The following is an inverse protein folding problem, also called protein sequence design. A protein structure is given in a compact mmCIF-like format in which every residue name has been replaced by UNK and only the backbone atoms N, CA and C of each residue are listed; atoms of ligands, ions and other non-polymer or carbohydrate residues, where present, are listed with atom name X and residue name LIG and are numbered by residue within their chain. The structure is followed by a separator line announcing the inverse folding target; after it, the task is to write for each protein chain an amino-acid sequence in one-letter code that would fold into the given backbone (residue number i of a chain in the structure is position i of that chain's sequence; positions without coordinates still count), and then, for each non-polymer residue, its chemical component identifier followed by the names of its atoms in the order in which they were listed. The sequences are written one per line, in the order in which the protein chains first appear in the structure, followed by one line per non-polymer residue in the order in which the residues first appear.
data_IF_525804000777
#
_entry.id   IF_525804000777
#
_cell.length_a   1.000
_cell.length_b   1.000
_cell.length_c   1.000
_cell.angle_alpha   90.00
_cell.angle_beta   90.00
_cell.angle_gamma   90.00
#
_symmetry.space_group_name_H-M   'P 1'
#
loop_
_entity.id
_entity.type
_entity.pdbx_description
1 polymer ?
#
# COMPACT_ATOMS: atom_id res chain seq x y z
N UNK A 1 -26.61 -6.32 8.83
CA UNK A 1 -27.04 -7.96 8.46
C UNK A 1 -26.08 -7.73 6.98
N UNK A 2 -25.65 -6.90 6.81
CA UNK A 2 -25.53 -7.11 5.54
C UNK A 2 -23.55 -7.57 5.67
N UNK A 3 -23.09 -6.44 6.78
CA UNK A 3 -21.94 -6.67 7.12
C UNK A 3 -21.55 -8.01 8.07
N UNK A 4 -22.15 -8.32 8.73
CA UNK A 4 -22.19 -9.88 9.36
C UNK A 4 -21.82 -10.55 8.50
N UNK A 5 -22.50 -11.17 7.21
CA UNK A 5 -22.68 -12.26 6.25
C UNK A 5 -21.25 -12.14 5.30
N UNK A 6 -21.24 -10.42 5.09
CA UNK A 6 -19.47 -10.57 4.73
C UNK A 6 -18.02 -10.93 5.22
N UNK A 7 -18.40 -10.78 6.98
CA UNK A 7 -17.28 -11.25 7.53
C UNK A 7 -17.09 -12.53 7.91
N UNK A 8 -18.16 -13.51 8.06
CA UNK A 8 -18.30 -14.81 7.44
C UNK A 8 -17.85 -15.66 6.24
N UNK A 9 -17.68 -14.37 5.30
CA UNK A 9 -17.49 -15.27 4.32
C UNK A 9 -16.11 -14.81 3.98
N UNK A 10 -15.32 -14.03 4.48
CA UNK A 10 -13.70 -13.34 4.48
C UNK A 10 -13.22 -14.44 5.59
N UNK A 11 -14.06 -14.93 6.87
CA UNK A 11 -13.48 -15.44 7.82
C UNK A 11 -13.17 -17.05 7.29
N UNK A 12 -14.12 -17.60 6.37
CA UNK A 12 -13.83 -18.55 5.69
C UNK A 12 -12.52 -18.99 4.59
N UNK A 13 -12.45 -17.44 3.85
CA UNK A 13 -11.81 -17.58 2.60
C UNK A 13 -9.97 -17.81 3.51
N UNK A 14 -10.27 -16.83 5.07
CA UNK A 14 -9.11 -16.69 6.00
C UNK A 14 -8.59 -18.19 6.53
N UNK A 15 -9.38 -19.19 6.37
CA UNK A 15 -9.59 -20.40 7.00
C UNK A 15 -9.51 -21.29 5.89
N UNK A 16 -9.48 -20.73 4.71
CA UNK A 16 -8.85 -21.89 3.50
C UNK A 16 -7.14 -22.23 3.25
N UNK A 17 -6.87 -22.89 2.97
CA UNK A 17 -5.64 -23.48 2.74
C UNK A 17 -5.17 -22.64 1.15
N UNK A 18 -3.33 -21.87 1.49
CA UNK A 18 -3.23 -21.56 0.70
C UNK A 18 -2.76 -22.35 -1.02
N UNK A 19 -2.92 -21.76 -2.31
CA UNK A 19 -3.18 -22.34 -3.07
C UNK A 19 -4.44 -23.13 -3.55
N UNK A 20 -5.54 -22.87 -3.02
CA UNK A 20 -6.93 -23.00 -2.95
C UNK A 20 -7.16 -22.76 -3.48
N UNK A 21 -8.10 -23.44 -5.00
CA UNK A 21 -9.29 -22.45 -6.03
C UNK A 21 -10.13 -21.90 -5.15
N UNK A 22 -11.05 -20.61 -4.85
CA UNK A 22 -11.75 -20.46 -4.31
C UNK A 22 -13.36 -20.52 -5.18
N UNK A 23 -14.02 -20.80 -5.18
CA UNK A 23 -15.50 -20.84 -6.20
C UNK A 23 -16.34 -20.41 -5.47
N UNK A 24 -17.19 -18.99 -5.96
CA UNK A 24 -18.23 -18.24 -5.63
C UNK A 24 -19.44 -19.16 -5.34
N UNK A 25 -19.40 -19.76 -6.17
CA UNK A 25 -20.45 -20.85 -5.98
C UNK A 25 -20.99 -21.69 -4.42
N UNK A 26 -19.45 -22.33 -4.82
CA UNK A 26 -19.39 -23.04 -3.71
C UNK A 26 -19.64 -22.51 -2.40
N UNK A 27 -18.46 -21.16 -2.01
CA UNK A 27 -19.07 -20.41 -0.62
C UNK A 27 -20.00 -19.73 -0.86
N UNK A 28 -21.00 -19.48 -1.47
CA UNK A 28 -22.19 -19.28 -1.59
C UNK A 28 -23.11 -20.32 -1.14
N UNK A 29 -22.98 -21.04 -1.44
CA UNK A 29 -24.15 -22.63 -1.34
C UNK A 29 -23.26 -22.98 0.28
N UNK A 30 -22.33 -23.02 0.91
CA UNK A 30 -21.62 -23.82 2.00
C UNK A 30 -22.10 -22.94 3.10
N UNK A 31 -22.20 -21.05 2.60
CA UNK A 31 -22.26 -20.51 4.01
C UNK A 31 -23.81 -19.98 3.74
N UNK A 32 -24.77 -20.38 3.01
CA UNK A 32 -25.84 -19.77 2.79
C UNK A 32 -26.16 -18.57 2.32
N UNK A 33 -25.14 -17.91 1.65
CA UNK A 33 -25.40 -16.36 1.40
C UNK A 33 -25.14 -16.69 -0.48
N UNK A 34 -25.55 -15.15 -0.64
CA UNK A 34 -25.72 -14.44 -1.98
C UNK A 34 -24.59 -14.71 -2.83
N UNK A 35 -24.60 -15.27 -3.87
CA UNK A 35 -23.34 -15.12 -4.67
C UNK A 35 -22.53 -13.16 -4.65
N UNK A 36 -23.73 -12.52 -4.94
CA UNK A 36 -22.80 -11.13 -4.63
C UNK A 36 -22.70 -10.75 -3.59
N UNK A 37 -22.75 -11.40 -2.10
CA UNK A 37 -22.02 -11.05 -0.87
C UNK A 37 -20.91 -11.61 -1.05
N UNK A 38 -20.69 -13.11 -1.47
CA UNK A 38 -19.30 -13.87 -1.90
C UNK A 38 -18.00 -12.81 -2.52
N UNK A 39 -18.96 -11.88 -4.09
CA UNK A 39 -18.04 -11.25 -5.30
C UNK A 39 -17.85 -10.36 -3.95
N UNK A 40 -18.28 -9.63 -3.24
CA UNK A 40 -18.10 -8.57 -2.29
C UNK A 40 -16.66 -8.85 -1.33
N UNK A 41 -16.99 -9.97 -0.68
CA UNK A 41 -15.84 -10.71 0.31
C UNK A 41 -14.59 -10.95 -0.42
N UNK A 42 -14.95 -11.35 -1.64
CA UNK A 42 -13.38 -11.61 -2.34
C UNK A 42 -12.66 -10.75 -2.85
N UNK A 43 -13.56 -9.69 -3.15
CA UNK A 43 -12.67 -8.15 -3.28
C UNK A 43 -12.49 -7.75 -2.21
N UNK A 44 -12.71 -7.41 -0.99
CA UNK A 44 -12.51 -7.16 0.20
C UNK A 44 -10.91 -7.92 0.62
N UNK A 45 -11.25 -9.74 0.28
CA UNK A 45 -10.14 -10.31 0.17
C UNK A 45 -8.60 -10.03 -0.22
N UNK A 46 -9.12 -9.82 -1.94
CA UNK A 46 -8.44 -9.58 -2.22
C UNK A 46 -7.15 -8.31 -2.45
N UNK A 47 -8.17 -7.33 -1.58
CA UNK A 47 -7.43 -6.26 -0.99
C UNK A 47 -6.56 -5.83 0.14
N UNK A 48 -7.58 -7.13 1.29
CA UNK A 48 -6.54 -7.43 2.11
C UNK A 48 -4.89 -8.48 2.07
N UNK A 49 -4.96 -8.71 0.43
CA UNK A 49 -3.85 -9.77 -0.10
C UNK A 49 -3.81 -11.09 0.75
N UNK A 50 -5.04 -11.71 0.86
CA UNK A 50 -5.57 -12.80 1.09
C UNK A 50 -5.64 -13.54 -0.03
N UNK A 51 -6.51 -13.08 -1.01
CA UNK A 51 -6.08 -13.71 -2.91
C UNK A 51 -5.93 -13.50 -3.90
N UNK A 52 -5.90 -13.76 -4.72
CA UNK A 52 -5.63 -13.29 -6.00
C UNK A 52 -6.38 -14.04 -6.98
N UNK A 53 -7.17 -12.96 -7.98
CA UNK A 53 -7.83 -13.51 -9.32
C UNK A 53 -7.35 -13.36 -10.61
N UNK A 54 -6.88 -14.62 -11.27
CA UNK A 54 -6.16 -14.06 -12.17
C UNK A 54 -6.95 -14.78 -13.60
N UNK A 55 -6.86 -14.17 -14.80
CA UNK A 55 -8.22 -13.67 -15.60
C UNK A 55 -7.92 -15.39 -16.02
N UNK A 56 -9.45 -15.94 -16.53
CA UNK A 56 -9.47 -17.24 -17.31
C UNK A 56 -8.82 -18.36 -16.39
N UNK A 57 -8.57 -18.35 -14.67
CA UNK A 57 -7.66 -19.62 -14.02
C UNK A 57 -8.89 -19.48 -13.05
N UNK A 58 -9.11 -18.13 -12.22
CA UNK A 58 -10.25 -17.96 -11.28
C UNK A 58 -9.46 -17.57 -9.88
N UNK A 59 -10.15 -17.04 -8.80
CA UNK A 59 -9.68 -16.80 -7.39
C UNK A 59 -9.17 -17.98 -6.80
N UNK A 60 -7.88 -17.55 -6.23
CA UNK A 60 -6.71 -18.68 -5.73
C UNK A 60 -6.67 -17.97 -4.18
N UNK A 61 -6.82 -18.74 -3.10
CA UNK A 61 -6.28 -18.95 -1.67
C UNK A 61 -4.90 -18.39 -2.28
N UNK A 62 -3.69 -17.23 -1.49
CA UNK A 62 -2.58 -16.51 -1.10
C UNK A 62 -2.08 -17.37 0.14
N UNK A 63 -0.82 -17.29 0.43
CA UNK A 63 -0.24 -17.51 1.34
C UNK A 63 -0.58 -16.07 1.55
N UNK A 64 -0.98 -15.64 3.20
CA UNK A 64 -1.04 -14.53 3.29
C UNK A 64 0.49 -14.50 4.38
N UNK A 65 1.59 -14.18 4.05
CA UNK A 65 2.70 -13.97 4.59
C UNK A 65 2.36 -12.49 5.48
N UNK A 66 1.17 -12.27 5.63
CA UNK A 66 1.24 -11.48 6.35
C UNK A 66 0.72 -11.99 8.26
N UNK A 67 1.70 -12.28 8.80
CA UNK A 67 2.21 -11.89 9.82
C UNK A 67 2.13 -10.35 9.72
N UNK A 68 1.31 -9.74 10.52
CA UNK A 68 0.49 -8.22 10.11
C UNK A 68 1.89 -7.46 11.29
N UNK A 69 2.77 -7.99 11.69
CA UNK A 69 3.37 -7.79 12.78
C UNK A 69 4.86 -7.19 11.65
N UNK A 70 5.52 -7.83 10.93
CA UNK A 70 6.63 -8.39 10.53
C UNK A 70 7.24 -7.00 9.36
N UNK A 71 5.88 -6.56 8.86
CA UNK A 71 6.56 -5.48 7.87
C UNK A 71 5.76 -3.72 8.28
N UNK A 72 5.76 -3.53 9.35
CA UNK A 72 5.20 -2.17 9.86
C UNK A 72 6.14 -1.92 10.21
N UNK A 73 6.62 -0.28 9.36
CA UNK A 73 8.31 0.37 9.60
C UNK A 73 7.04 1.56 9.89
N UNK A 74 8.07 2.17 11.36
CA UNK A 74 7.56 3.53 11.91
C UNK A 74 7.89 4.64 11.14
N UNK A 75 7.13 5.66 11.04
CA UNK A 75 7.75 6.96 9.78
C UNK A 75 9.34 7.29 10.58
N UNK A 76 9.58 7.09 11.70
CA UNK A 76 11.08 7.80 12.39
C UNK A 76 11.98 6.58 12.09
N UNK A 77 11.59 5.33 12.01
CA UNK A 77 12.59 4.68 11.20
C UNK A 77 12.93 4.65 9.96
N UNK A 78 12.05 5.25 8.63
CA UNK A 78 11.77 5.37 7.83
C UNK A 78 12.76 6.77 7.42
N UNK A 79 12.65 7.73 8.33
CA UNK A 79 13.28 8.77 8.56
C UNK A 79 14.98 8.77 8.49
N UNK A 80 15.55 7.45 9.35
CA UNK A 80 16.46 7.34 9.62
C UNK A 80 16.73 6.54 8.47
N UNK A 81 16.47 5.25 7.89
CA UNK A 81 16.70 4.50 7.13
C UNK A 81 16.79 5.53 5.78
N UNK A 82 15.71 6.06 4.82
CA UNK A 82 16.15 6.52 3.64
C UNK A 82 16.72 8.02 3.82
N UNK A 83 17.37 9.03 5.34
CA UNK A 83 18.18 9.79 5.29
C UNK A 83 17.25 11.07 4.84
N UNK A 84 15.52 10.99 4.80
CA UNK A 84 14.93 11.99 4.46
C UNK A 84 14.60 13.05 5.60
N UNK A 85 14.10 14.21 5.29
CA UNK A 85 13.86 15.53 6.41
C UNK A 85 12.72 15.32 7.27
N UNK A 86 12.00 15.35 8.40
CA UNK A 86 10.68 15.87 8.58
C UNK A 86 10.65 17.40 8.63
N UNK A 87 9.65 17.39 7.29
CA UNK A 87 9.15 19.62 7.51
C UNK A 87 7.39 19.19 8.38
N UNK A 88 7.13 18.95 8.49
CA UNK A 88 6.25 19.28 9.72
C UNK A 88 5.20 17.62 10.03
N UNK A 89 4.12 18.17 11.43
CA UNK A 89 3.95 16.71 11.82
C UNK A 89 5.13 15.72 12.61
N UNK A 90 5.59 16.09 13.47
CA UNK A 90 6.98 15.20 13.94
C UNK A 90 6.21 14.37 15.00
N UNK A 91 4.87 14.85 15.80
CA UNK A 91 4.41 13.78 16.29
C UNK A 91 3.96 12.93 16.16
N UNK A 92 3.89 12.45 15.12
CA UNK A 92 3.24 11.19 14.30
C UNK A 92 4.04 10.31 13.40
N UNK A 93 5.92 10.78 13.86
CA UNK A 93 6.72 9.81 13.60
C UNK A 93 6.73 8.56 14.12
N UNK A 94 6.33 8.37 14.75
CA UNK A 94 5.58 7.01 15.75
C UNK A 94 4.69 6.44 14.95
N UNK A 95 3.76 6.62 14.39
CA UNK A 95 2.99 5.68 13.40
C UNK A 95 3.57 4.71 12.52
N UNK A 96 2.99 3.88 12.37
CA UNK A 96 3.19 2.62 11.82
C UNK A 96 2.71 2.45 10.55
N UNK A 97 3.32 2.60 9.19
CA UNK A 97 3.09 2.28 7.82
C UNK A 97 3.31 1.08 7.08
N UNK A 98 2.16 0.39 6.76
CA UNK A 98 2.14 -0.51 6.37
C UNK A 98 1.35 -0.79 4.60
N UNK A 99 1.36 0.49 4.37
CA UNK A 99 0.85 0.95 2.74
C UNK A 99 1.69 1.76 2.02
N UNK A 100 1.84 1.84 1.23
CA UNK A 100 3.00 2.85 0.31
C UNK A 100 2.05 3.33 -1.17
N UNK A 101 1.94 4.76 -1.38
CA UNK A 101 1.35 4.83 -2.61
C UNK A 101 2.09 5.75 -3.23
N UNK A 102 2.36 5.64 -4.70
CA UNK A 102 3.12 6.19 -5.04
C UNK A 102 1.95 7.09 -6.13
N UNK A 103 1.92 8.55 -5.53
CA UNK A 103 1.37 9.24 -6.84
C UNK A 103 2.15 9.77 -7.84
N UNK A 104 1.92 8.56 -9.13
CA UNK A 104 2.02 8.90 -10.88
C UNK A 104 0.63 9.11 -11.39
N UNK A 105 -0.68 9.01 -11.01
CA UNK A 105 -1.76 8.99 -11.92
C UNK A 105 -2.70 10.48 -11.00
N UNK A 106 -3.64 9.65 -11.67
CA UNK A 106 -5.09 11.17 -11.54
C UNK A 106 -5.80 10.88 -10.40
N UNK A 107 -5.85 12.28 -9.94
CA UNK A 107 -6.05 12.62 -8.50
C UNK A 107 -7.44 11.27 -8.25
N UNK A 108 -8.15 11.22 -9.39
CA UNK A 108 -9.55 10.28 -8.53
C UNK A 108 -8.53 9.08 -8.58
N UNK A 109 -7.87 8.34 -9.37
CA UNK A 109 -7.43 7.16 -8.79
C UNK A 109 -6.44 7.33 -6.99
N UNK A 110 -5.66 8.48 -7.09
CA UNK A 110 -5.44 8.49 -5.83
C UNK A 110 -6.37 8.20 -4.76
N UNK A 111 -7.54 9.04 -4.85
CA UNK A 111 -8.53 9.44 -3.72
C UNK A 111 -8.98 7.35 -3.69
N UNK A 112 -8.94 6.95 -4.72
CA UNK A 112 -9.74 5.71 -4.84
C UNK A 112 -8.64 4.17 -3.57
N UNK A 113 -7.28 4.84 -4.06
CA UNK A 113 -6.42 4.28 -3.40
C UNK A 113 -6.56 4.40 -2.23
N UNK A 114 -6.81 5.67 -1.67
CA UNK A 114 -6.92 6.21 -0.31
C UNK A 114 -8.10 5.72 0.51
N UNK A 115 -9.02 5.54 0.02
CA UNK A 115 -10.86 4.99 0.03
C UNK A 115 -10.64 3.75 0.90
N UNK A 116 -9.76 2.93 -0.14
CA UNK A 116 -9.66 1.36 0.50
C UNK A 116 -8.54 0.95 1.50
N UNK A 117 -7.12 2.33 1.95
CA UNK A 117 -6.55 1.94 2.95
C UNK A 117 -6.91 2.77 4.07
N UNK A 118 -6.29 2.59 4.97
CA UNK A 118 -6.11 3.14 6.24
C UNK A 118 -5.42 4.21 5.92
N UNK A 119 -5.76 5.34 6.00
CA UNK A 119 -4.49 6.62 5.50
C UNK A 119 -4.11 6.92 6.62
N UNK A 120 -4.14 6.60 8.02
CA UNK A 120 -2.96 6.65 9.12
C UNK A 120 -1.87 5.49 9.50
N UNK A 121 -2.22 4.95 8.31
CA UNK A 121 -1.03 3.45 7.99
C UNK A 121 -0.43 3.49 6.70
N UNK A 122 -0.63 4.99 5.99
CA UNK A 122 -0.31 4.94 4.74
C UNK A 122 0.38 6.26 4.08
N UNK A 123 1.79 5.56 3.51
CA UNK A 123 2.73 6.70 3.60
C UNK A 123 2.45 7.27 1.82
N UNK A 124 2.20 8.45 1.32
CA UNK A 124 1.98 8.95 0.03
C UNK A 124 3.80 9.44 -0.58
N UNK A 125 4.14 8.76 -1.86
CA UNK A 125 5.42 9.37 -2.27
C UNK A 125 4.99 10.23 -3.52
N UNK A 126 4.88 11.74 -3.52
CA UNK A 126 4.73 12.46 -4.46
C UNK A 126 5.98 12.97 -4.73
N UNK A 127 6.04 13.91 -5.79
CA UNK A 127 6.62 14.85 -6.62
C UNK A 127 6.35 16.40 -5.92
N UNK A 128 6.62 17.26 -7.02
CA UNK A 128 6.67 18.70 -6.72
C UNK A 128 5.11 18.81 -7.13
N UNK A 129 4.05 18.20 -6.34
CA UNK A 129 2.40 18.30 -7.12
C UNK A 129 1.76 19.11 -6.08
N UNK A 130 1.58 20.32 -5.59
CA UNK A 130 0.19 20.61 -4.77
C UNK A 130 -0.42 20.19 -4.81
N UNK A 131 -1.18 19.99 -5.69
CA UNK A 131 -3.06 19.77 -6.09
C UNK A 131 -2.83 18.42 -4.99
N UNK A 132 -1.52 17.01 -5.32
CA UNK A 132 -1.71 16.10 -4.18
C UNK A 132 -1.84 16.22 -2.61
N UNK A 133 -0.66 16.93 -2.65
CA UNK A 133 -0.40 17.45 -1.02
C UNK A 133 -1.82 17.85 -0.28
N UNK A 134 -2.45 18.85 -1.01
CA UNK A 134 -3.61 19.51 -0.78
C UNK A 134 -4.51 17.76 -0.36
N UNK A 135 -4.60 17.02 -1.31
CA UNK A 135 -5.53 16.13 -1.04
C UNK A 135 -4.98 14.95 -0.19
N UNK A 136 -3.71 14.23 -0.17
CA UNK A 136 -3.57 13.44 0.60
C UNK A 136 -3.57 14.26 1.95
N UNK A 137 -3.60 15.36 2.58
CA UNK A 137 -3.40 15.96 3.62
C UNK A 137 -4.82 15.97 3.97
N UNK A 138 -5.84 16.13 3.12
CA UNK A 138 -7.28 16.00 3.53
C UNK A 138 -7.83 14.64 4.04
N UNK A 139 -7.18 13.53 3.62
CA UNK A 139 -7.46 12.20 3.81
C UNK A 139 -6.74 12.03 5.02
N UNK A 140 -5.77 12.21 5.40
CA UNK A 140 -5.15 12.01 6.73
C UNK A 140 -3.94 11.40 6.83
N UNK A 141 -3.47 11.09 5.24
CA UNK A 141 -2.54 9.99 4.89
C UNK A 141 -0.88 10.44 4.98
N UNK A 142 -0.24 10.00 4.85
CA UNK A 142 0.88 10.63 5.73
C UNK A 142 1.88 10.75 4.00
N UNK A 143 2.87 11.93 3.97
CA UNK A 143 3.71 11.89 2.57
C UNK A 143 5.09 12.15 2.57
N UNK A 144 5.49 11.70 1.53
CA UNK A 144 7.09 11.71 1.64
C UNK A 144 7.20 12.74 0.21
N UNK A 145 7.86 13.80 -0.16
CA UNK A 145 7.74 15.00 -1.17
C UNK A 145 9.06 14.26 -1.56
N UNK A 146 9.27 14.21 -3.04
CA UNK A 146 10.82 13.54 -3.54
C UNK A 146 11.03 14.71 -4.21
N UNK A 147 12.54 14.71 -4.90
CA UNK A 147 12.60 15.67 -5.60
C UNK A 147 13.40 16.79 -5.55
N UNK A 148 13.73 17.27 -4.41
CA UNK A 148 13.78 18.50 -3.45
C UNK A 148 12.28 19.44 -3.49
N UNK A 149 11.59 18.62 -3.62
CA UNK A 149 10.18 19.58 -3.33
C UNK A 149 10.22 19.95 -1.76
N UNK A 150 9.45 21.51 -1.35
CA UNK A 150 9.24 21.40 -0.07
C UNK A 150 7.44 21.68 -0.14
N UNK A 151 7.34 21.80 1.15
CA UNK A 151 5.52 21.80 1.52
C UNK A 151 5.74 23.35 1.54
N UNK A 152 4.52 24.06 1.02
CA UNK A 152 4.20 25.26 1.33
C UNK A 152 3.86 25.88 3.24
N UNK A 153 3.91 27.01 3.56
CA UNK A 153 3.82 27.33 4.71
C UNK A 153 2.10 26.96 4.84
N UNK A 154 1.18 26.74 4.03
CA UNK A 154 -0.50 26.30 4.17
C UNK A 154 0.05 24.76 4.47
N UNK A 155 0.64 23.87 3.11
CA UNK A 155 0.80 22.51 3.63
C UNK A 155 1.05 21.91 5.09
N UNK A 156 2.08 22.94 5.95
CA UNK A 156 2.77 22.57 7.18
C UNK A 156 1.88 22.74 8.44
N UNK A 157 1.20 23.49 7.91
CA UNK A 157 -0.69 24.16 8.88
C UNK A 157 -1.47 23.24 8.69
N UNK A 158 -2.04 23.06 7.30
CA UNK A 158 -2.70 21.97 7.70
C UNK A 158 -2.57 20.80 8.18
N UNK A 159 -0.74 20.22 7.81
CA UNK A 159 -0.97 19.09 8.13
C UNK A 159 -0.65 18.68 9.72
N UNK A 160 0.29 19.54 10.54
CA UNK A 160 0.36 20.15 11.63
C UNK A 160 -1.53 19.61 12.46
N UNK A 161 -1.96 20.48 12.03
CA UNK A 161 -3.46 20.32 11.95
C UNK A 161 -4.31 19.05 12.53
N UNK A 162 -3.93 18.38 10.86
CA UNK A 162 -4.90 16.94 10.74
C UNK A 162 -4.17 15.65 11.60
N UNK A 163 -3.04 15.98 12.00
CA UNK A 163 -1.43 15.25 12.44
C UNK A 163 -0.93 14.04 11.26
N UNK A 164 -0.79 14.74 10.18
CA UNK A 164 0.06 14.20 8.64
C UNK A 164 1.31 14.64 9.06
N UNK A 165 2.35 13.72 9.04
CA UNK A 165 3.31 13.95 9.08
C UNK A 165 3.89 14.66 7.49
N UNK A 166 4.65 15.07 7.32
CA UNK A 166 5.80 15.46 5.81
C UNK A 166 6.22 15.50 6.05
N UNK A 167 7.14 14.07 4.89
CA UNK A 167 9.16 14.28 4.89
C UNK A 167 9.48 14.91 3.66
N UNK A 168 10.70 14.81 3.49
CA UNK A 168 10.86 15.56 2.30
C UNK A 168 12.55 14.96 1.65
N UNK A 169 12.94 14.38 0.65
CA UNK A 169 13.69 14.31 -0.07
C UNK A 169 14.76 15.23 -1.00
N UNK A 170 15.43 14.79 -1.21
CA UNK A 170 16.32 15.38 -2.50
C UNK A 170 16.50 14.65 -3.28
N UNK A 171 16.51 13.32 -2.91
CA UNK A 171 16.32 12.06 -4.07
C UNK A 171 14.94 11.96 -4.62
N UNK A 172 15.14 11.87 -6.07
CA UNK A 172 13.94 11.17 -7.20
C UNK A 172 13.03 10.23 -6.40
N UNK A 173 12.23 10.19 -6.67
CA UNK A 173 10.90 8.40 -6.12
C UNK A 173 11.42 7.47 -6.65
N UNK A 174 12.70 7.20 -7.90
CA UNK A 174 13.22 6.16 -8.16
C UNK A 174 14.15 5.85 -7.00
N UNK A 175 15.11 6.87 -6.97
CA UNK A 175 16.17 6.84 -5.88
C UNK A 175 16.36 5.87 -4.29
N UNK A 176 14.71 6.84 -4.03
CA UNK A 176 13.65 6.76 -2.73
C UNK A 176 13.89 5.09 -2.81
N UNK A 177 12.81 4.76 -3.88
CA UNK A 177 12.32 3.48 -3.63
C UNK A 177 13.25 2.62 -3.58
N UNK A 178 14.70 2.46 -4.41
CA UNK A 178 15.60 1.69 -4.70
C UNK A 178 16.28 1.29 -2.76
N UNK A 179 16.52 3.14 -2.14
CA UNK A 179 16.73 2.70 -0.79
C UNK A 179 15.69 2.11 0.09
N UNK A 180 14.53 2.02 -0.17
CA UNK A 180 13.33 1.53 0.74
C UNK A 180 13.28 -0.19 0.44
N UNK A 181 13.59 -0.58 -1.00
CA UNK A 181 13.66 -1.52 -1.43
C UNK A 181 15.06 -2.09 -0.81
N UNK A 182 16.13 -1.40 -0.60
CA UNK A 182 17.48 -2.24 -0.18
C UNK A 182 17.94 -2.51 1.52
N UNK A 183 16.88 -1.27 2.44
CA UNK A 183 16.90 -1.09 3.41
C UNK A 183 15.79 -2.11 4.15
N UNK A 184 14.36 -2.60 3.56
CA UNK A 184 13.27 -3.17 4.40
C UNK A 184 13.07 -4.74 3.63
N UNK A 185 13.85 -4.70 2.31
CA UNK A 185 14.04 -6.03 1.58
C UNK A 185 15.03 -6.93 2.42
N UNK A 186 15.98 -6.38 2.59
CA UNK A 186 17.11 -7.15 3.34
C UNK A 186 16.69 -7.77 4.94
N UNK A 187 15.79 -7.10 5.52
CA UNK A 187 15.13 -7.49 6.49
C UNK A 187 14.31 -9.20 6.35
N UNK A 188 13.94 -9.26 5.33
CA UNK A 188 13.16 -10.52 4.71
C UNK A 188 14.15 -11.60 4.20
N UNK A 189 15.07 -11.11 3.74
CA UNK A 189 16.20 -12.34 3.12
C UNK A 189 17.41 -12.96 4.43
N UNK A 190 16.83 -12.94 5.62
CA UNK A 190 17.73 -13.45 6.37
C UNK A 190 16.59 -15.23 6.35
N UNK A 191 15.98 -15.44 5.60
CA UNK A 191 15.60 -16.52 5.16
C UNK A 191 15.73 -16.60 3.64
N UNK A 192 17.34 -17.49 3.52
CA UNK A 192 18.11 -17.67 2.58
C UNK A 192 16.97 -18.56 1.37
N UNK A 193 16.23 -18.35 0.90
CA UNK A 193 15.19 -19.46 -0.11
C UNK A 193 13.99 -18.47 -0.45
N UNK A 194 13.58 -17.17 -0.10
CA UNK A 194 12.63 -16.70 -0.67
C UNK A 194 12.90 -15.81 -1.85
N UNK A 195 12.06 -16.35 -3.05
CA UNK A 195 12.67 -15.57 -4.65
C UNK A 195 12.48 -14.02 -4.66
N UNK A 196 13.27 -13.23 -5.25
CA UNK A 196 13.05 -11.71 -4.98
C UNK A 196 12.01 -11.08 -5.57
N UNK A 197 11.13 -12.27 -6.71
CA UNK A 197 9.79 -11.70 -7.65
C UNK A 197 8.78 -11.49 -6.53
N UNK A 198 8.41 -12.01 -5.45
CA UNK A 198 7.47 -11.73 -4.43
C UNK A 198 7.14 -10.48 -4.45
N UNK A 199 8.24 -9.86 -3.79
CA UNK A 199 7.73 -8.28 -3.47
C UNK A 199 6.96 -7.53 -4.74
N UNK A 200 7.54 -7.58 -5.93
CA UNK A 200 7.27 -7.49 -7.21
C UNK A 200 5.86 -7.65 -7.29
N UNK A 201 5.16 -9.09 -7.12
CA UNK A 201 3.30 -9.31 -7.04
C UNK A 201 2.82 -8.86 -5.67
N UNK A 202 3.00 -8.05 -4.67
CA UNK A 202 2.05 -7.57 -4.02
C UNK A 202 1.28 -6.34 -4.82
N UNK A 203 0.12 -6.73 -4.40
CA UNK A 203 -1.23 -6.26 -5.45
C UNK A 203 -1.05 -4.31 -4.87
N UNK A 204 -0.67 -3.97 -3.61
CA UNK A 204 -0.25 -2.72 -3.50
C UNK A 204 0.88 -2.18 -3.83
N UNK A 205 1.90 -3.12 -4.27
CA UNK A 205 2.72 -2.58 -5.17
C UNK A 205 2.96 -2.18 -6.44
N UNK A 206 2.41 -1.13 -7.22
CA UNK A 206 2.69 -0.99 -8.66
C UNK A 206 3.95 -0.78 -8.95
N UNK A 207 4.79 -1.69 -8.55
CA UNK A 207 5.45 -1.76 -9.79
C UNK A 207 5.32 -3.12 -11.05
N UNK A 208 4.49 -2.37 -11.80
CA UNK A 208 4.88 -2.83 -13.38
C UNK A 208 5.72 -3.33 -13.96
N UNK A 209 6.32 -3.87 -14.37
CA UNK A 209 7.53 -3.58 -15.43
C UNK A 209 7.27 -2.56 -16.34
N UNK A 210 6.66 -2.40 -16.70
CA UNK A 210 5.82 -0.92 -17.64
C UNK A 210 6.59 0.45 -17.21
N UNK A 211 6.52 0.48 -15.73
CA UNK A 211 7.45 1.63 -15.12
C UNK A 211 8.67 2.02 -15.43
N UNK A 212 9.77 0.66 -15.04
CA UNK A 212 11.12 0.65 -15.55
C UNK A 212 11.55 1.00 -16.84
N UNK A 213 10.55 0.53 -18.05
CA UNK A 213 11.13 0.56 -19.39
C UNK A 213 10.65 2.14 -19.80
N UNK A 214 9.86 2.55 -18.91
CA UNK A 214 9.62 4.25 -19.24
C UNK A 214 10.53 5.02 -18.97
N UNK A 215 10.96 4.97 -17.68
CA UNK A 215 12.03 5.60 -17.23
C UNK A 215 13.78 5.87 -18.25
N UNK A 216 13.80 4.48 -18.58
CA UNK A 216 15.05 4.15 -18.97
C UNK A 216 14.77 5.33 -20.32
N UNK A 217 13.61 5.38 -21.11
CA UNK A 217 13.48 6.42 -22.35
C UNK A 217 14.08 7.88 -22.60
N UNK A 218 13.89 7.89 -20.73
CA UNK A 218 13.83 9.50 -20.56
C UNK A 218 15.20 9.70 -20.11
N UNK A 219 16.24 9.34 -20.15
CA UNK A 219 17.76 9.47 -19.94
C UNK A 219 18.72 8.82 -20.96
N UNK A 220 18.10 8.22 -22.10
CA UNK A 220 19.13 8.33 -23.38
C UNK A 220 18.89 9.49 -24.30
#
# INVERSE_FOLDING_TARGET
TISIKNDIVLSRIEATEPGTKISVRGLASELDVSEGTVYKAIKEAEQRGLVITKPKSGTFRIESDVDSDSCAVTLSELVSALGVSCAAGRKSLGCTIDNIVICDSDEAQLLSRLEYADPSRTLCIVGKRPDFQTLIIQSRAHMLITGGGRPSDYHIVKAEKNGVCILTALQNTYAIMKLFDSQFSSARLADEDAPVSEWMQAPNYLYRNDYVADWQRYYD
#
